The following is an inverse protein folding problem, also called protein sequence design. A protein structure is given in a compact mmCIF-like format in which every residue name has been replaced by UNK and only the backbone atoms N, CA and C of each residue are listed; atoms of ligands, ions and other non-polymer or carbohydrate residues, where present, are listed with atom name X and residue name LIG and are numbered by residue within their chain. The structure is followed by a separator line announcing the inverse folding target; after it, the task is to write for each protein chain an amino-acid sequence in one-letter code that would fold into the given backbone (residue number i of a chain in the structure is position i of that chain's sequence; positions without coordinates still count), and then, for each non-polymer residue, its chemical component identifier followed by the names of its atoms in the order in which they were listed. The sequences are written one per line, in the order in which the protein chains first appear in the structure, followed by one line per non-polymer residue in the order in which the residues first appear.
data_IF_401360860161
#
_entry.id   IF_401360860161
#
_cell.length_a   1.000
_cell.length_b   1.000
_cell.length_c   1.000
_cell.angle_alpha   90.00
_cell.angle_beta   90.00
_cell.angle_gamma   90.00
#
_symmetry.space_group_name_H-M   'P 1'
#
loop_
_entity.id
_entity.type
_entity.pdbx_description
1 polymer ?
#
# COMPACT_ATOMS: atom_id res chain seq x y z
N UNK A 1 38.18 -42.01 -24.68
CA UNK A 1 38.01 -40.60 -24.85
C UNK A 1 36.19 -40.19 -23.96
N UNK A 2 36.34 -39.35 -23.00
CA UNK A 2 35.15 -39.35 -22.61
C UNK A 2 34.10 -38.16 -23.35
N UNK A 3 33.03 -38.38 -23.51
CA UNK A 3 32.43 -37.84 -24.12
C UNK A 3 31.94 -36.06 -23.25
N UNK A 4 32.07 -35.22 -23.92
CA UNK A 4 31.83 -33.69 -22.97
C UNK A 4 30.32 -33.71 -22.63
N UNK A 5 30.43 -33.75 -21.37
CA UNK A 5 28.46 -33.47 -20.71
C UNK A 5 28.31 -32.21 -21.61
N UNK A 6 27.38 -32.72 -21.95
CA UNK A 6 26.59 -31.31 -22.95
C UNK A 6 26.22 -30.00 -21.60
N UNK A 7 25.76 -29.05 -21.25
CA UNK A 7 25.75 -28.55 -20.48
C UNK A 7 24.21 -28.16 -19.79
N UNK A 8 23.25 -28.67 -20.84
CA UNK A 8 22.26 -27.84 -21.12
C UNK A 8 21.44 -27.97 -19.83
N UNK A 9 21.26 -29.33 -19.15
CA UNK A 9 20.42 -28.91 -17.80
C UNK A 9 20.46 -28.08 -16.71
N UNK A 10 21.44 -27.50 -16.76
CA UNK A 10 21.99 -27.04 -15.32
C UNK A 10 21.93 -25.35 -15.41
N UNK A 11 21.22 -24.68 -16.66
CA UNK A 11 21.50 -23.91 -16.93
C UNK A 11 20.65 -22.28 -16.19
N UNK A 12 20.68 -22.03 -15.29
CA UNK A 12 19.56 -21.18 -14.53
C UNK A 12 20.40 -19.66 -14.67
N UNK A 13 19.13 -18.94 -14.68
CA UNK A 13 18.87 -17.17 -14.61
C UNK A 13 19.86 -16.98 -13.20
N UNK A 14 20.70 -16.22 -13.08
CA UNK A 14 21.40 -15.91 -11.39
C UNK A 14 21.34 -14.54 -11.18
N UNK A 15 20.70 -14.21 -10.51
CA UNK A 15 19.97 -13.04 -10.13
C UNK A 15 21.24 -11.55 -9.98
N UNK A 16 22.09 -12.36 -8.71
CA UNK A 16 23.77 -12.34 -8.83
C UNK A 16 24.37 -11.14 -9.77
N UNK A 17 24.54 -12.49 -10.44
CA UNK A 17 24.99 -12.45 -11.79
C UNK A 17 24.76 -11.51 -12.75
N UNK A 18 23.11 -11.15 -12.90
CA UNK A 18 22.16 -10.47 -14.18
C UNK A 18 22.38 -11.30 -15.61
N UNK A 19 22.77 -12.90 -15.41
CA UNK A 19 22.71 -13.66 -16.65
C UNK A 19 22.70 -15.18 -16.48
N UNK A 20 22.24 -15.57 -17.56
CA UNK A 20 22.37 -17.08 -16.75
C UNK A 20 23.63 -17.34 -16.64
N UNK A 21 23.61 -18.60 -15.87
CA UNK A 21 25.03 -19.29 -15.71
C UNK A 21 24.63 -21.06 -15.17
N UNK A 22 25.79 -21.78 -15.68
CA UNK A 22 25.47 -23.02 -15.10
C UNK A 22 25.22 -23.01 -13.17
N UNK A 23 24.30 -23.93 -13.06
CA UNK A 23 24.57 -24.38 -11.73
C UNK A 23 24.85 -25.98 -11.08
N UNK A 24 25.56 -25.74 -10.30
CA UNK A 24 25.74 -27.26 -9.47
C UNK A 24 25.93 -27.19 -8.30
N UNK A 25 25.14 -28.37 -7.72
CA UNK A 25 24.86 -28.67 -6.40
C UNK A 25 26.27 -28.22 -5.43
N UNK A 26 26.90 -29.34 -5.68
CA UNK A 26 28.64 -29.72 -5.33
C UNK A 26 29.55 -29.01 -5.95
N UNK A 27 30.77 -28.80 -5.43
CA UNK A 27 32.01 -28.14 -5.44
C UNK A 27 32.51 -28.75 -6.40
N UNK A 28 32.39 -29.98 -6.15
CA UNK A 28 33.31 -31.14 -6.60
C UNK A 28 32.74 -30.97 -8.15
N UNK A 29 31.59 -31.41 -8.66
CA UNK A 29 30.58 -31.22 -9.96
C UNK A 29 31.29 -30.14 -10.75
N UNK A 30 31.22 -29.18 -10.14
CA UNK A 30 31.71 -27.52 -10.91
C UNK A 30 33.47 -27.57 -10.99
N UNK A 31 34.17 -28.00 -10.24
CA UNK A 31 35.65 -28.21 -10.52
C UNK A 31 35.98 -29.43 -11.71
N UNK A 32 35.18 -30.77 -11.43
CA UNK A 32 35.48 -31.70 -12.66
C UNK A 32 34.31 -31.40 -13.98
N UNK A 33 33.93 -30.07 -14.08
CA UNK A 33 33.32 -29.62 -15.34
C UNK A 33 34.26 -28.59 -15.72
N UNK A 34 34.91 -27.57 -14.70
CA UNK A 34 36.26 -27.11 -15.87
C UNK A 34 37.42 -27.93 -15.71
N UNK A 35 38.22 -28.83 -15.12
CA UNK A 35 38.67 -29.64 -15.42
C UNK A 35 38.39 -30.35 -16.99
N UNK A 36 37.57 -30.91 -16.99
CA UNK A 36 37.22 -31.88 -18.27
C UNK A 36 36.95 -31.09 -19.67
N UNK A 37 36.25 -29.78 -19.77
CA UNK A 37 35.78 -29.07 -20.29
C UNK A 37 36.46 -27.70 -20.74
N UNK A 38 37.61 -27.47 -20.01
CA UNK A 38 38.35 -25.96 -20.18
C UNK A 38 39.12 -26.01 -21.40
N UNK A 39 39.79 -26.86 -22.15
CA UNK A 39 40.22 -27.12 -23.38
C UNK A 39 38.69 -26.88 -24.39
N UNK A 40 38.28 -27.77 -24.64
CA UNK A 40 37.36 -27.61 -26.07
C UNK A 40 36.80 -26.12 -25.79
N UNK A 41 35.72 -25.65 -24.37
CA UNK A 41 35.46 -24.27 -24.27
C UNK A 41 36.20 -22.99 -24.54
N UNK A 42 37.77 -23.17 -24.00
CA UNK A 42 38.63 -22.36 -24.76
C UNK A 42 38.64 -22.28 -26.21
N UNK A 43 38.85 -23.25 -26.99
CA UNK A 43 38.70 -23.54 -28.49
C UNK A 43 37.66 -22.66 -28.96
N UNK A 44 36.36 -23.39 -28.62
CA UNK A 44 35.43 -22.81 -29.30
C UNK A 44 35.10 -21.13 -29.18
N UNK A 45 35.42 -20.54 -27.51
CA UNK A 45 34.95 -19.54 -27.22
C UNK A 45 35.72 -18.17 -26.80
N UNK A 46 37.42 -19.02 -26.93
CA UNK A 46 38.33 -18.48 -27.04
C UNK A 46 38.36 -17.68 -25.19
N UNK A 47 37.57 -17.85 -24.87
CA UNK A 47 37.53 -17.96 -23.33
C UNK A 47 36.88 -19.19 -22.15
N UNK A 48 37.13 -19.83 -21.29
CA UNK A 48 36.81 -21.18 -20.93
C UNK A 48 36.95 -20.55 -19.15
N UNK A 49 35.64 -21.47 -18.37
CA UNK A 49 36.22 -20.88 -16.60
C UNK A 49 37.04 -22.06 -16.50
N UNK A 50 37.83 -21.22 -15.20
CA UNK A 50 39.33 -21.38 -14.71
C UNK A 50 38.98 -21.62 -13.16
N UNK A 51 37.54 -20.93 -12.94
CA UNK A 51 37.54 -21.52 -11.05
C UNK A 51 35.97 -22.00 -10.85
N UNK A 52 35.46 -22.35 -9.89
CA UNK A 52 34.01 -22.36 -9.10
C UNK A 52 34.21 -21.53 -8.24
N UNK A 53 32.87 -20.60 -7.57
CA UNK A 53 32.68 -20.42 -6.96
C UNK A 53 31.19 -20.29 -6.24
N UNK A 54 30.72 -19.96 -4.73
CA UNK A 54 29.63 -20.67 -4.39
C UNK A 54 28.81 -18.95 -4.38
N UNK A 55 27.39 -19.51 -4.58
CA UNK A 55 26.07 -18.12 -4.96
C UNK A 55 25.18 -18.52 -3.91
N UNK A 56 25.51 -17.67 -3.11
CA UNK A 56 24.08 -18.02 -1.83
C UNK A 56 22.72 -17.79 -2.52
N UNK A 57 22.26 -16.71 -3.26
CA UNK A 57 21.53 -16.66 -4.08
C UNK A 57 20.91 -17.96 -4.84
N UNK A 58 21.66 -18.84 -5.37
CA UNK A 58 20.96 -19.74 -6.53
C UNK A 58 21.66 -21.14 -5.25
N UNK A 59 21.90 -21.10 -4.17
CA UNK A 59 22.31 -22.33 -3.38
C UNK A 59 23.12 -23.15 -4.04
N UNK A 60 24.42 -22.47 -4.55
CA UNK A 60 24.93 -23.34 -5.36
C UNK A 60 26.16 -22.94 -5.83
N UNK A 61 26.85 -23.55 -7.04
CA UNK A 61 28.22 -23.42 -7.24
C UNK A 61 27.84 -22.80 -9.06
N UNK A 62 28.44 -22.13 -9.03
CA UNK A 62 29.02 -21.38 -10.72
C UNK A 62 29.93 -21.38 -11.21
N UNK A 63 30.70 -21.67 -12.16
CA UNK A 63 31.82 -21.27 -12.89
C UNK A 63 32.14 -20.24 -13.61
N UNK A 64 33.64 -19.77 -13.63
CA UNK A 64 33.69 -18.17 -13.69
C UNK A 64 35.21 -18.56 -14.49
N UNK A 65 35.34 -17.56 -15.97
CA UNK A 65 37.07 -17.27 -16.32
C UNK A 65 37.28 -16.43 -15.71
N UNK A 66 37.29 -15.90 -14.84
CA UNK A 66 37.69 -15.07 -14.13
C UNK A 66 38.62 -15.35 -13.20
N UNK A 67 40.10 -15.00 -13.48
CA UNK A 67 41.28 -15.75 -11.82
C UNK A 67 41.22 -15.50 -10.94
N UNK A 68 40.43 -13.91 -10.76
CA UNK A 68 41.09 -12.89 -9.30
C UNK A 68 40.04 -13.17 -8.24
N UNK A 69 40.36 -13.57 -7.13
CA UNK A 69 39.95 -13.84 -5.96
C UNK A 69 39.29 -13.01 -5.81
N UNK A 70 39.45 -11.81 -5.48
CA UNK A 70 39.32 -10.29 -5.27
C UNK A 70 38.01 -10.00 -6.08
N UNK A 71 37.65 -10.47 -6.79
CA UNK A 71 36.26 -10.21 -7.21
C UNK A 71 34.94 -11.12 -6.92
N UNK A 72 35.09 -12.41 -5.76
CA UNK A 72 34.70 -12.92 -5.25
C UNK A 72 34.08 -12.28 -3.87
N UNK A 73 35.24 -11.55 -3.31
CA UNK A 73 34.86 -10.42 -2.16
C UNK A 73 33.50 -9.49 -3.02
N UNK A 74 34.02 -8.96 -3.82
CA UNK A 74 32.73 -7.99 -4.36
C UNK A 74 31.68 -8.31 -4.68
N UNK A 75 31.57 -9.68 -5.36
CA UNK A 75 30.96 -10.78 -5.58
C UNK A 75 29.76 -10.88 -4.25
N UNK A 76 30.33 -11.59 -3.53
CA UNK A 76 29.65 -11.70 -2.17
C UNK A 76 28.93 -10.26 -1.56
N UNK A 77 29.60 -9.13 -1.80
CA UNK A 77 29.02 -8.33 -1.02
C UNK A 77 27.71 -7.66 -2.05
N UNK A 78 27.83 -8.03 -3.29
CA UNK A 78 26.57 -7.20 -4.31
C UNK A 78 25.84 -8.64 -4.08
N UNK A 79 25.94 -9.70 -3.76
CA UNK A 79 25.36 -10.74 -3.58
C UNK A 79 24.52 -10.46 -2.02
N UNK A 80 25.03 -10.24 -1.58
CA UNK A 80 24.85 -9.89 0.18
C UNK A 80 23.73 -8.53 0.08
N UNK A 81 23.96 -7.41 -0.49
CA UNK A 81 22.60 -6.49 -1.32
C UNK A 81 22.00 -6.95 -1.46
N UNK A 82 22.28 -8.15 -3.07
CA UNK A 82 20.84 -8.09 -3.35
C UNK A 82 19.92 -9.25 -2.70
N UNK A 83 20.50 -9.99 -1.64
CA UNK A 83 19.35 -10.65 -0.98
C UNK A 83 19.19 -10.20 -0.03
N UNK A 84 19.65 -9.04 0.45
CA UNK A 84 18.94 -8.00 1.44
C UNK A 84 17.91 -7.23 0.84
N UNK A 85 17.84 -6.78 -0.37
CA UNK A 85 16.77 -5.97 -1.02
C UNK A 85 16.00 -6.89 -1.19
N UNK A 86 15.70 -8.02 -1.78
CA UNK A 86 14.83 -9.13 -2.02
C UNK A 86 14.39 -9.75 -1.07
N UNK A 87 14.77 -9.72 0.35
CA UNK A 87 14.45 -9.98 1.74
C UNK A 87 13.44 -8.65 2.02
N UNK A 88 14.28 -7.24 2.22
CA UNK A 88 13.40 -5.94 2.01
C UNK A 88 11.82 -6.15 1.11
N UNK A 89 12.11 -6.78 0.26
CA UNK A 89 10.83 -6.29 -1.01
C UNK A 89 9.82 -7.65 -0.61
N UNK A 90 10.42 -9.14 -0.44
CA UNK A 90 9.04 -10.03 0.23
C UNK A 90 8.54 -9.47 1.80
N UNK A 91 9.57 -8.87 2.71
CA UNK A 91 8.75 -8.73 4.09
C UNK A 91 8.25 -7.29 3.64
N UNK A 92 7.98 -6.59 2.91
CA UNK A 92 7.03 -5.43 1.82
C UNK A 92 6.12 -6.02 1.53
N UNK A 93 6.48 -7.23 0.89
CA UNK A 93 5.07 -7.86 -0.19
C UNK A 93 4.16 -8.30 1.13
N UNK A 94 4.83 -9.15 2.81
CA UNK A 94 3.83 -9.53 3.20
C UNK A 94 3.44 -8.69 4.15
N UNK A 95 3.85 -7.80 4.74
CA UNK A 95 3.44 -6.64 5.21
C UNK A 95 1.93 -5.89 4.50
N UNK A 96 2.10 -5.90 3.06
CA UNK A 96 1.03 -5.12 2.50
C UNK A 96 -0.03 -6.34 2.39
N UNK A 97 0.27 -7.62 2.34
CA UNK A 97 -0.54 -8.80 2.01
C UNK A 97 -1.56 -8.48 3.43
N UNK A 98 -1.20 -8.39 4.39
CA UNK A 98 -1.53 -8.12 5.72
C UNK A 98 -2.54 -7.12 6.17
N UNK A 99 -2.05 -6.10 5.72
CA UNK A 99 -2.58 -4.56 5.70
C UNK A 99 -3.68 -4.40 4.39
N UNK A 100 -3.65 -5.31 3.59
CA UNK A 100 -4.57 -5.57 2.53
C UNK A 100 -5.93 -5.53 2.79
N UNK A 101 -5.80 -6.71 3.33
CA UNK A 101 -7.83 -7.47 3.77
C UNK A 101 -8.25 -6.31 5.01
N UNK A 102 -7.77 -5.65 5.57
CA UNK A 102 -8.20 -4.65 6.52
C UNK A 102 -8.40 -2.99 5.69
N UNK A 103 -7.43 -3.02 5.38
CA UNK A 103 -7.32 -1.39 4.94
C UNK A 103 -8.72 -1.17 4.30
N UNK A 104 -9.03 -1.26 3.54
CA UNK A 104 -10.14 -1.35 2.86
C UNK A 104 -11.49 -1.38 3.88
N UNK A 105 -11.55 -1.95 4.81
CA UNK A 105 -12.60 -1.89 5.86
C UNK A 105 -12.60 -0.59 6.64
N UNK A 106 -11.29 -0.20 7.14
CA UNK A 106 -10.32 0.84 7.95
C UNK A 106 -11.04 2.11 7.16
N UNK A 107 -10.31 1.94 5.98
CA UNK A 107 -10.84 3.43 5.30
C UNK A 107 -12.31 4.02 5.30
N UNK A 108 -13.14 2.68 5.23
CA UNK A 108 -14.36 3.51 5.35
C UNK A 108 -14.99 3.49 6.50
N UNK A 109 -14.27 2.56 7.67
CA UNK A 109 -14.68 3.28 8.94
C UNK A 109 -14.40 4.59 9.01
N UNK A 110 -13.00 5.32 8.44
CA UNK A 110 -12.47 6.76 8.79
C UNK A 110 -13.54 7.64 8.06
N UNK A 111 -13.99 7.47 6.73
CA UNK A 111 -14.74 8.02 6.00
C UNK A 111 -16.33 7.80 7.18
N UNK A 112 -16.76 6.94 7.60
CA UNK A 112 -17.86 6.65 8.53
C UNK A 112 -18.21 8.20 9.76
N UNK A 113 -16.56 7.81 10.00
CA UNK A 113 -15.84 8.97 10.97
C UNK A 113 -16.29 9.97 11.07
N UNK A 114 -15.66 10.64 9.66
CA UNK A 114 -15.78 11.83 8.94
C UNK A 114 -16.97 12.33 8.87
N UNK A 115 -18.49 11.74 8.37
CA UNK A 115 -19.72 12.14 8.68
C UNK A 115 -20.02 12.45 10.42
N UNK A 116 -19.73 11.37 11.29
CA UNK A 116 -20.51 11.83 12.56
C UNK A 116 -19.50 10.97 13.69
N UNK A 117 -18.21 10.99 13.51
CA UNK A 117 -17.25 10.68 14.37
C UNK A 117 -16.24 11.18 15.00
N UNK A 118 -15.30 10.61 15.25
CA UNK A 118 -13.67 11.19 15.77
C UNK A 118 -13.06 11.54 14.66
N UNK A 119 -12.34 12.84 14.25
CA UNK A 119 -11.22 12.81 13.18
C UNK A 119 -9.89 12.38 13.28
N UNK A 120 -9.67 11.92 14.86
CA UNK A 120 -8.26 11.15 15.13
C UNK A 120 -8.22 10.04 14.56
N UNK A 121 -9.32 9.36 14.71
CA UNK A 121 -9.08 8.11 13.91
C UNK A 121 -8.26 8.18 12.08
N UNK A 122 -8.83 9.09 11.44
CA UNK A 122 -8.32 9.69 10.10
C UNK A 122 -6.70 9.94 10.14
N UNK A 123 -6.36 10.92 11.16
CA UNK A 123 -5.36 11.41 11.27
C UNK A 123 -4.33 9.83 11.83
N UNK A 124 -4.63 9.03 12.67
CA UNK A 124 -4.36 7.88 13.16
C UNK A 124 -3.74 7.08 11.85
N UNK A 125 -4.86 6.26 11.14
CA UNK A 125 -4.20 5.88 10.19
C UNK A 125 -3.56 6.69 9.25
N UNK A 126 -3.74 8.13 8.75
CA UNK A 126 -2.38 8.56 8.05
C UNK A 126 -1.30 8.28 8.11
N UNK A 127 -0.98 8.38 9.69
CA UNK A 127 0.57 8.45 10.35
C UNK A 127 0.65 6.88 10.50
N UNK A 128 0.10 6.18 10.61
CA UNK A 128 0.63 4.63 10.38
C UNK A 128 0.73 4.27 9.48
N UNK A 129 0.34 4.94 7.68
CA UNK A 129 0.66 4.49 6.58
C UNK A 129 1.30 5.41 6.15
N UNK A 130 2.31 6.15 6.61
CA UNK A 130 3.47 6.85 6.50
C UNK A 130 4.92 6.03 6.02
N UNK A 131 5.29 5.03 7.26
CA UNK A 131 6.32 3.91 6.98
C UNK A 131 5.81 3.38 5.62
N UNK A 132 5.13 2.96 5.39
CA UNK A 132 4.37 2.01 4.23
C UNK A 132 4.82 2.65 2.71
N UNK A 133 4.30 4.14 2.58
CA UNK A 133 4.72 4.45 1.38
C UNK A 133 6.49 4.37 1.04
N UNK A 134 7.14 4.47 1.52
CA UNK A 134 8.66 4.08 0.87
C UNK A 134 9.03 2.75 0.86
N UNK A 135 7.97 1.92 1.33
CA UNK A 135 7.94 0.61 0.90
C UNK A 135 6.66 0.33 -0.18
N UNK A 136 5.66 1.05 -0.69
CA UNK A 136 5.28 1.22 -1.59
C UNK A 136 6.15 1.18 -2.93
N UNK A 137 7.22 2.01 -3.13
CA UNK A 137 8.16 1.97 -4.05
C UNK A 137 9.30 0.86 -4.81
N UNK A 138 9.11 -0.21 -3.35
CA UNK A 138 9.94 -1.24 -3.49
C UNK A 138 9.05 -2.48 -4.84
N UNK A 139 7.85 -2.47 -4.59
CA UNK A 139 7.04 -3.53 -4.85
C UNK A 139 6.94 -3.51 -6.24
N UNK A 140 6.38 -4.65 -6.81
CA UNK A 140 6.20 -5.04 -8.62
C UNK A 140 5.13 -3.80 -8.58
N UNK A 141 4.63 -3.58 -9.72
CA UNK A 141 3.80 -2.39 -10.85
C UNK A 141 2.55 -3.27 -10.14
N UNK A 142 2.17 -4.27 -10.21
CA UNK A 142 0.64 -4.60 -10.27
C UNK A 142 0.43 -4.27 -8.53
N UNK A 143 1.28 -4.76 -7.63
CA UNK A 143 0.77 -4.51 -6.23
C UNK A 143 0.96 -3.13 -5.79
N UNK A 144 1.61 -2.35 -6.69
CA UNK A 144 1.73 -1.09 -6.43
C UNK A 144 0.43 -0.04 -6.66
N UNK A 145 0.00 -0.62 -8.22
CA UNK A 145 -1.51 0.23 -8.39
C UNK A 145 -2.13 -0.19 -7.54
N UNK A 146 -2.22 -1.23 -7.21
CA UNK A 146 -3.61 -1.43 -6.30
C UNK A 146 -3.60 -0.90 -4.69
N UNK A 147 -2.52 -0.98 -4.20
CA UNK A 147 -2.20 -0.02 -3.51
C UNK A 147 -2.14 1.57 -3.14
N UNK A 148 -1.92 1.99 -4.57
CA UNK A 148 -1.61 3.60 -4.42
C UNK A 148 -3.08 3.62 -4.53
N UNK A 149 -4.60 3.31 -5.16
CA UNK A 149 -5.39 3.40 -5.24
C UNK A 149 -5.91 3.41 -3.28
N UNK A 150 -5.41 3.08 -2.78
CA UNK A 150 -5.88 2.98 -0.91
C UNK A 150 -5.33 4.09 -0.49
N UNK A 151 -3.70 4.10 -0.30
CA UNK A 151 -3.22 5.47 -0.26
C UNK A 151 -3.78 6.96 -0.53
N UNK A 152 -4.08 6.89 -1.79
CA UNK A 152 -4.55 8.02 -2.53
C UNK A 152 -6.12 8.58 -1.65
N UNK A 153 -7.07 7.40 -1.19
CA UNK A 153 -7.98 7.64 -0.72
C UNK A 153 -8.07 8.37 0.78
N UNK A 154 -7.30 7.55 1.49
CA UNK A 154 -6.44 7.51 3.03
C UNK A 154 -6.09 9.45 2.78
N UNK A 155 -5.06 9.29 2.18
CA UNK A 155 -4.32 11.50 1.84
C UNK A 155 -6.14 12.06 1.45
N UNK A 156 -7.01 11.76 0.83
CA UNK A 156 -7.98 12.44 0.31
C UNK A 156 -8.92 12.50 1.46
N UNK A 157 -9.37 11.56 2.20
CA UNK A 157 -9.30 11.21 3.76
C UNK A 157 -8.88 12.88 4.73
N UNK A 158 -7.79 12.21 4.86
CA UNK A 158 -6.73 13.10 5.57
C UNK A 158 -6.85 14.58 4.97
N UNK A 159 -7.03 14.86 3.85
CA UNK A 159 -6.72 16.45 3.58
C UNK A 159 -8.07 16.99 4.17
N UNK A 160 -8.88 16.06 3.60
CA UNK A 160 -10.88 16.79 4.22
C UNK A 160 -10.42 17.06 5.92
N UNK A 161 -10.10 15.59 6.69
CA UNK A 161 -10.40 15.92 7.96
C UNK A 161 -9.58 17.02 8.83
N UNK A 162 -8.58 17.19 8.17
CA UNK A 162 -7.42 18.61 8.13
C UNK A 162 -8.06 19.73 8.42
N UNK A 163 -9.05 19.84 7.36
CA UNK A 163 -9.83 21.03 6.73
C UNK A 163 -11.14 21.25 7.25
N UNK A 164 -11.74 19.49 7.92
CA UNK A 164 -13.66 19.84 8.19
C UNK A 164 -13.85 20.93 9.33
N UNK A 165 -12.68 21.20 10.08
CA UNK A 165 -13.36 22.22 11.54
C UNK A 165 -13.39 23.49 10.92
N UNK A 166 -12.85 23.88 9.48
CA UNK A 166 -12.92 25.44 9.37
C UNK A 166 -14.47 25.30 8.08
N UNK A 167 -14.36 24.24 7.41
CA UNK A 167 -15.43 23.57 6.79
C UNK A 167 -16.53 24.02 7.36
N UNK A 168 -16.87 23.34 8.42
CA UNK A 168 -17.90 23.36 9.35
C UNK A 168 -18.05 24.27 9.84
N UNK A 169 -17.56 25.50 10.10
CA UNK A 169 -17.83 26.85 10.24
C UNK A 169 -18.51 27.52 9.28
N UNK A 170 -18.20 27.41 7.72
CA UNK A 170 -18.74 28.08 6.70
C UNK A 170 -20.39 27.78 6.57
N UNK A 171 -21.03 29.32 6.14
CA UNK A 171 -22.31 29.09 5.76
C UNK A 171 -22.43 28.10 4.90
N UNK A 172 -23.61 27.60 4.70
CA UNK A 172 -23.97 26.23 3.37
C UNK A 172 -24.00 26.97 2.30
N UNK A 173 -24.32 28.37 1.61
CA UNK A 173 -23.97 29.23 0.77
C UNK A 173 -22.94 29.53 0.31
N UNK A 174 -21.81 29.47 1.08
CA UNK A 174 -20.46 29.33 0.99
C UNK A 174 -19.68 28.39 0.25
N UNK A 175 -20.36 26.96 1.65
CA UNK A 175 -19.41 25.85 1.37
C UNK A 175 -18.80 25.04 0.13
N UNK A 176 -19.57 25.49 -1.03
CA UNK A 176 -19.08 25.29 -2.49
C UNK A 176 -17.79 26.04 -2.64
N UNK A 177 -18.16 27.14 -2.84
CA UNK A 177 -16.49 27.90 -2.74
C UNK A 177 -15.62 27.89 -2.31
N UNK A 178 -15.77 27.73 -0.51
CA UNK A 178 -14.38 26.72 0.33
C UNK A 178 -13.81 26.19 -0.62
N UNK A 179 -15.01 25.04 -0.78
CA UNK A 179 -14.19 23.52 -0.93
C UNK A 179 -13.51 23.96 -2.31
N UNK A 180 -14.30 24.24 -3.23
CA UNK A 180 -13.45 24.84 -4.55
C UNK A 180 -11.77 25.32 -4.56
N UNK A 181 -11.62 26.52 -3.51
CA UNK A 181 -10.38 26.90 -3.05
C UNK A 181 -9.74 26.07 -2.35
N UNK A 182 -9.82 25.31 -1.33
CA UNK A 182 -9.24 24.49 -1.04
C UNK A 182 -8.53 22.88 -1.44
N UNK A 183 -9.57 22.84 -2.50
CA UNK A 183 -9.42 21.48 -3.05
C UNK A 183 -9.53 21.58 -4.64
N UNK A 184 -8.84 22.31 -5.46
CA UNK A 184 -8.87 22.64 -6.84
C UNK A 184 -9.10 21.70 -7.78
N UNK A 185 -8.42 20.21 -7.11
CA UNK A 185 -7.95 19.33 -8.54
C UNK A 185 -9.27 17.79 -8.09
N UNK A 186 -10.21 18.24 -7.25
CA UNK A 186 -11.34 17.69 -7.14
C UNK A 186 -12.10 17.26 -8.04
N UNK A 187 -13.28 15.95 -8.11
CA UNK A 187 -13.86 15.55 -9.41
C UNK A 187 -15.23 16.57 -8.83
N UNK A 188 -16.15 16.48 -9.76
CA UNK A 188 -17.60 16.93 -9.25
C UNK A 188 -18.26 16.22 -8.16
N UNK A 189 -18.07 14.63 -8.45
CA UNK A 189 -18.48 13.93 -7.16
C UNK A 189 -17.93 13.43 -6.03
N UNK A 190 -16.97 13.86 -5.90
CA UNK A 190 -16.08 14.44 -4.56
C UNK A 190 -16.35 15.42 -4.14
N UNK A 191 -16.62 16.65 -4.71
CA UNK A 191 -17.01 17.63 -4.04
C UNK A 191 -18.45 17.64 -3.52
N UNK A 192 -19.80 16.99 -4.08
CA UNK A 192 -20.70 16.61 -3.36
C UNK A 192 -20.67 15.62 -2.10
N UNK A 193 -19.64 14.70 -2.26
CA UNK A 193 -19.28 13.59 -1.00
C UNK A 193 -18.90 14.74 0.04
N UNK A 194 -17.91 15.82 0.00
CA UNK A 194 -17.16 16.77 0.96
C UNK A 194 -18.38 17.73 1.29
N UNK A 195 -19.15 18.20 0.55
CA UNK A 195 -20.44 18.99 0.88
C UNK A 195 -20.96 17.90 1.90
N UNK A 196 -21.85 17.03 1.32
CA UNK A 196 -22.73 16.17 2.30
C UNK A 196 -21.67 15.48 3.89
N UNK A 197 -20.76 15.13 3.79
CA UNK A 197 -19.52 15.20 4.74
C UNK A 197 -19.65 16.29 5.30
N UNK A 198 -19.77 17.71 5.28
CA UNK A 198 -19.41 18.39 6.59
C UNK A 198 -21.12 19.32 6.78
N UNK A 199 -22.06 19.10 5.91
CA UNK A 199 -23.67 19.62 6.46
C UNK A 199 -24.02 18.28 7.10
N UNK A 200 -24.05 16.85 6.91
CA UNK A 200 -24.09 16.24 8.06
C UNK A 200 -23.41 16.36 9.55
N UNK A 201 -21.85 16.49 9.21
CA UNK A 201 -21.45 17.08 10.18
C UNK A 201 -21.99 18.15 11.65
N UNK A 202 -22.22 19.10 10.97
CA UNK A 202 -22.62 20.48 11.20
C UNK A 202 -23.98 19.84 12.09
N UNK A 203 -24.88 19.58 11.43
CA UNK A 203 -26.13 18.93 12.45
C UNK A 203 -26.19 17.45 13.37
N UNK A 204 -25.12 16.78 13.17
CA UNK A 204 -24.73 16.27 14.71
C UNK A 204 -23.61 16.86 15.20
N UNK A 205 -23.14 17.86 15.11
CA UNK A 205 -22.58 18.48 16.06
C UNK A 205 -23.32 19.34 17.23
N UNK A 206 -24.31 20.22 16.11
CA UNK A 206 -25.43 21.21 16.70
C UNK A 206 -26.22 19.71 17.99
N UNK A 207 -26.47 18.82 17.24
CA UNK A 207 -27.30 18.12 18.47
C UNK A 207 -26.94 17.74 19.70
N UNK A 208 -25.26 17.53 19.22
CA UNK A 208 -24.71 17.02 20.46
C UNK A 208 -23.93 17.86 21.60
N UNK A 209 -23.82 19.44 20.75
CA UNK A 209 -24.51 20.46 22.04
C UNK A 209 -25.22 20.84 22.63
N UNK A 210 -26.68 20.46 22.02
CA UNK A 210 -27.84 20.66 22.68
C UNK A 210 -28.17 19.19 23.64
N UNK A 211 -27.52 17.81 23.25
CA UNK A 211 -27.87 16.88 24.16
C UNK A 211 -27.06 17.30 25.54
N UNK A 212 -26.05 17.99 25.77
CA UNK A 212 -25.32 18.31 26.68
C UNK A 212 -25.61 18.99 28.17
N UNK A 213 -27.50 19.61 26.94
CA UNK A 213 -27.46 20.07 27.60
C UNK A 213 -28.64 19.74 29.03
N UNK A 214 -28.97 20.03 30.30
CA UNK A 214 -29.79 19.58 31.32
C UNK A 214 -31.11 18.98 30.59
N UNK A 215 -32.01 18.28 30.71
CA UNK A 215 -33.13 18.05 30.11
C UNK A 215 -33.52 18.23 28.38
N UNK A 216 -32.09 18.46 27.81
CA UNK A 216 -32.34 19.05 26.43
C UNK A 216 -32.91 18.37 25.19
N UNK A 217 -32.96 16.98 25.87
CA UNK A 217 -33.34 15.77 24.73
C UNK A 217 -35.10 16.09 25.12
N UNK A 218 -35.58 15.96 26.07
CA UNK A 218 -36.82 16.09 25.87
C UNK A 218 -37.70 17.54 25.47
N UNK A 219 -36.75 18.23 24.94
CA UNK A 219 -37.41 19.64 24.66
C UNK A 219 -37.78 19.45 23.28
N UNK A 220 -38.68 20.57 22.91
CA UNK A 220 -39.54 20.52 21.49
C UNK A 220 -38.11 20.34 20.38
N UNK A 221 -36.91 21.54 20.55
CA UNK A 221 -36.09 21.95 19.87
C UNK A 221 -34.93 21.04 19.52
N UNK A 222 -34.67 20.04 20.44
CA UNK A 222 -33.98 19.19 20.46
C UNK A 222 -34.57 17.47 19.10
N UNK A 223 -35.96 17.51 19.42
CA UNK A 223 -36.68 16.96 18.48
C UNK A 223 -36.56 17.22 16.98
N UNK A 224 -36.87 18.76 16.81
CA UNK A 224 -36.90 18.89 15.20
C UNK A 224 -35.47 19.25 14.75
N UNK A 225 -34.26 19.30 15.69
CA UNK A 225 -32.84 19.19 15.17
C UNK A 225 -32.86 17.16 14.70
N UNK A 226 -33.39 16.69 15.24
CA UNK A 226 -33.04 14.92 15.40
C UNK A 226 -33.94 14.56 14.05
N UNK A 227 -35.55 15.35 13.47
CA UNK A 227 -36.04 15.09 12.91
C UNK A 227 -35.60 15.79 11.13
N UNK A 228 -34.52 16.88 11.52
CA UNK A 228 -34.05 17.66 10.44
C UNK A 228 -32.90 16.49 10.07
N UNK A 229 -32.02 16.15 10.96
CA UNK A 229 -31.33 14.92 10.04
C UNK A 229 -31.41 13.57 9.59
N UNK A 230 -33.06 13.19 10.39
CA UNK A 230 -33.61 12.26 9.52
C UNK A 230 -34.09 12.60 8.46
N UNK A 231 -34.64 13.75 8.40
CA UNK A 231 -34.81 14.13 6.57
C UNK A 231 -33.49 14.29 5.73
N UNK A 232 -32.39 14.50 6.04
CA UNK A 232 -31.47 14.97 5.44
C UNK A 232 -30.90 13.44 5.14
N UNK A 233 -30.60 12.49 5.75
CA UNK A 233 -30.85 11.28 5.96
C UNK A 233 -31.42 11.05 4.54
N UNK A 234 -32.50 10.80 4.51
CA UNK A 234 -33.50 10.72 3.68
C UNK A 234 -33.04 10.85 2.16
N UNK A 235 -32.35 12.32 2.31
CA UNK A 235 -32.21 12.91 1.32
C UNK A 235 -30.78 12.86 0.37
N UNK A 236 -30.14 11.92 1.36
CA UNK A 236 -28.86 11.41 0.90
C UNK A 236 -28.54 10.27 0.52
N UNK A 237 -29.55 9.65 1.01
CA UNK A 237 -29.56 8.24 0.59
C UNK A 237 -29.89 7.67 -0.79
N UNK A 238 -30.00 8.64 -1.98
CA UNK A 238 -29.72 7.70 -3.49
C UNK A 238 -28.44 8.24 -3.49
N UNK A 239 -27.61 8.95 -2.83
CA UNK A 239 -26.23 9.02 -3.34
C UNK A 239 -25.51 7.94 -2.31
N UNK A 240 -25.53 7.85 -1.28
CA UNK A 240 -25.22 7.10 0.05
C UNK A 240 -24.69 5.77 -0.07
N UNK A 241 -26.61 5.67 -0.31
CA UNK A 241 -26.96 3.96 -0.17
C UNK A 241 -27.94 3.82 0.93
N UNK A 242 -28.78 2.77 0.72
CA UNK A 242 -29.73 2.48 1.90
C UNK A 242 -28.64 2.16 3.30
N UNK A 243 -27.81 1.28 2.95
CA UNK A 243 -27.11 0.54 4.06
C UNK A 243 -26.56 1.61 4.80
N UNK A 244 -26.07 2.52 3.99
CA UNK A 244 -25.04 3.77 4.94
C UNK A 244 -26.03 4.04 5.57
N UNK A 245 -26.78 5.17 5.67
CA UNK A 245 -28.10 5.63 5.80
C UNK A 245 -28.76 5.15 7.34
N UNK A 246 -29.00 3.66 6.83
CA UNK A 246 -29.42 2.58 8.26
C UNK A 246 -28.88 2.49 9.31
N UNK A 247 -27.07 2.73 9.01
CA UNK A 247 -26.20 2.71 9.91
C UNK A 247 -25.69 3.69 10.84
N UNK A 248 -26.02 5.51 10.02
CA UNK A 248 -26.11 6.35 10.58
C UNK A 248 -27.01 6.91 11.35
N UNK A 249 -28.04 6.41 11.05
CA UNK A 249 -29.46 6.45 11.71
C UNK A 249 -29.11 5.83 12.48
N UNK A 250 -28.90 4.76 13.27
CA UNK A 250 -28.82 3.87 14.60
C UNK A 250 -27.69 4.37 14.98
N UNK A 251 -26.32 4.45 14.32
CA UNK A 251 -25.54 5.36 15.45
C UNK A 251 -25.69 6.76 16.22
N UNK A 252 -26.51 7.37 15.17
CA UNK A 252 -27.30 8.72 15.97
C UNK A 252 -28.31 8.36 16.44
N UNK A 253 -28.91 7.17 17.15
CA UNK A 253 -29.92 6.68 17.97
C UNK A 253 -31.18 7.47 17.36
N UNK A 254 -31.46 7.48 16.04
CA UNK A 254 -32.80 7.38 15.33
C UNK A 254 -33.77 6.50 14.99
N UNK A 255 -34.52 5.99 15.80
CA UNK A 255 -35.35 4.84 15.61
C UNK A 255 -35.63 4.88 14.11
N UNK A 256 -35.24 3.67 13.34
CA UNK A 256 -35.93 3.36 11.65
C UNK A 256 -37.65 3.54 12.09
#
# INVERSE_FOLDING_TARGET
MSKPIKPYKNLVYCYACKRRKMLFEEKSEADNFIKYNHGGILEENGKAPVRSYYCELCCGYHVTSNPSVIDGERQDRKDSQLIQELTSISQAMDRFKELGHELANRIQGCKDQMFIGSLQEIHDLHEELLPYRALLEKLPLETKARFATLFRRTDFLYAIASKMEELVAVPDNELESHVNREFPAISEENFKTIEMMVRLRKMVLSIREMSNLPGAQEGENYKLKVEEVGRYLASIRPIVGRKVTASYRRKLGLCD
#
